data_IF_385245885246
#
_entry.id   IF_385245885246
#
_cell.length_a   1.000
_cell.length_b   1.000
_cell.length_c   1.000
_cell.angle_alpha   90.00
_cell.angle_beta   90.00
_cell.angle_gamma   90.00
#
_symmetry.space_group_name_H-M   'P 1'
#
loop_
_entity.id
_entity.type
_entity.pdbx_description
1 polymer ?
#
# COMPACT_ATOMS: atom_id res chain seq x y z
N UNK A 1 19.52 -59.45 -46.70
CA UNK A 1 19.02 -58.93 -47.83
C UNK A 1 18.89 -57.50 -47.11
N UNK A 2 19.75 -56.47 -48.17
CA UNK A 2 19.81 -55.38 -47.92
C UNK A 2 21.11 -54.69 -46.51
N UNK A 3 22.63 -54.43 -47.63
CA UNK A 3 23.64 -53.32 -46.82
C UNK A 3 23.54 -52.17 -48.11
N UNK A 4 23.59 -50.97 -47.64
CA UNK A 4 23.88 -49.47 -47.94
C UNK A 4 23.73 -48.72 -46.81
N UNK A 5 24.90 -47.95 -46.05
CA UNK A 5 25.97 -47.30 -46.47
C UNK A 5 25.90 -46.02 -46.51
N UNK A 6 26.93 -45.38 -45.52
CA UNK A 6 27.51 -43.56 -46.02
C UNK A 6 26.47 -42.93 -44.82
N UNK A 7 26.83 -41.71 -44.28
CA UNK A 7 28.20 -41.42 -44.32
C UNK A 7 28.04 -40.14 -43.14
N UNK A 8 29.45 -39.99 -42.23
CA UNK A 8 29.79 -38.45 -41.85
C UNK A 8 28.62 -37.05 -41.36
N UNK A 9 29.60 -36.59 -40.42
CA UNK A 9 29.18 -35.17 -39.85
C UNK A 9 29.42 -34.93 -38.06
N UNK A 10 30.86 -35.58 -37.97
CA UNK A 10 31.81 -34.12 -37.25
C UNK A 10 31.35 -32.67 -37.16
N UNK A 11 31.24 -32.77 -35.67
CA UNK A 11 32.37 -31.84 -35.11
C UNK A 11 32.11 -31.36 -33.71
N UNK A 12 33.05 -32.16 -33.20
CA UNK A 12 33.43 -31.15 -31.57
C UNK A 12 33.02 -29.25 -31.65
N UNK A 13 32.49 -29.26 -30.25
CA UNK A 13 32.27 -27.85 -30.19
C UNK A 13 31.66 -27.95 -28.55
N UNK A 14 33.16 -27.73 -27.54
CA UNK A 14 32.99 -27.71 -26.46
C UNK A 14 32.36 -26.10 -26.08
N UNK A 15 30.91 -26.49 -25.78
CA UNK A 15 30.26 -24.56 -25.75
C UNK A 15 30.67 -23.80 -24.23
N UNK A 16 31.66 -23.26 -24.46
CA UNK A 16 31.97 -22.40 -23.41
C UNK A 16 31.15 -21.87 -22.33
N UNK A 17 31.47 -22.11 -21.11
CA UNK A 17 30.49 -21.14 -19.94
C UNK A 17 30.57 -19.51 -20.31
N UNK A 18 29.28 -19.41 -21.34
CA UNK A 18 29.26 -17.62 -21.06
C UNK A 18 28.38 -17.32 -19.82
N UNK A 19 29.05 -16.95 -18.63
CA UNK A 19 27.94 -16.30 -18.07
C UNK A 19 27.19 -15.00 -18.66
N UNK A 20 26.38 -15.27 -19.04
CA UNK A 20 25.29 -14.25 -19.35
C UNK A 20 24.89 -13.20 -18.10
N UNK A 21 25.70 -12.36 -17.56
CA UNK A 21 25.39 -11.45 -17.52
C UNK A 21 24.24 -10.75 -17.28
N UNK A 22 23.01 -11.08 -17.60
CA UNK A 22 21.57 -10.65 -17.65
C UNK A 22 21.41 -9.67 -16.58
N UNK A 23 21.43 -8.11 -17.57
CA UNK A 23 21.62 -6.91 -16.66
C UNK A 23 20.03 -7.29 -16.11
N UNK A 24 19.51 -6.64 -14.95
CA UNK A 24 18.30 -6.58 -14.31
C UNK A 24 17.68 -5.61 -15.13
N UNK A 25 16.94 -5.64 -16.36
CA UNK A 25 16.31 -4.61 -16.79
C UNK A 25 15.38 -4.79 -15.87
N UNK A 26 15.00 -3.91 -14.79
CA UNK A 26 14.25 -3.48 -13.78
C UNK A 26 13.80 -2.29 -14.74
N UNK A 27 12.71 -2.24 -15.99
CA UNK A 27 12.08 -1.39 -16.41
C UNK A 27 11.23 -1.42 -15.10
N UNK A 28 11.14 0.11 -14.77
CA UNK A 28 10.41 0.55 -13.68
C UNK A 28 8.77 0.61 -14.08
N UNK A 29 8.33 -0.15 -13.95
CA UNK A 29 7.32 -0.63 -13.73
C UNK A 29 6.62 -0.55 -12.62
N UNK A 30 7.02 0.48 -11.95
CA UNK A 30 6.33 0.29 -10.36
C UNK A 30 6.30 -0.89 -9.67
N UNK A 31 7.34 -1.07 -8.77
CA UNK A 31 7.73 -2.09 -8.08
C UNK A 31 7.18 -2.55 -6.43
N UNK A 32 5.82 -2.10 -6.46
CA UNK A 32 4.84 -2.31 -5.70
C UNK A 32 3.55 -2.01 -6.28
N UNK A 33 2.75 -3.02 -6.29
CA UNK A 33 1.73 -2.52 -7.15
C UNK A 33 0.36 -2.74 -6.15
N UNK A 34 0.53 -0.85 -6.12
CA UNK A 34 -0.34 -0.03 -5.43
C UNK A 34 -2.10 0.32 -6.33
N UNK A 35 -2.68 -0.71 -5.46
CA UNK A 35 -4.24 -0.80 -5.76
C UNK A 35 -4.90 0.46 -5.19
N UNK A 36 -4.76 1.61 -5.18
CA UNK A 36 -5.74 2.78 -4.86
C UNK A 36 -6.09 3.38 -5.75
N UNK A 37 -6.99 3.53 -6.35
CA UNK A 37 -7.81 4.95 -7.40
C UNK A 37 -8.49 6.14 -6.26
N UNK A 38 -7.98 7.22 -6.87
CA UNK A 38 -8.25 8.43 -6.18
C UNK A 38 -9.11 9.41 -6.35
N UNK A 39 -10.49 8.03 -7.35
CA UNK A 39 -12.03 8.66 -7.47
C UNK A 39 -12.82 7.84 -6.90
N UNK A 40 -12.54 7.01 -6.46
CA UNK A 40 -12.84 5.77 -5.66
C UNK A 40 -12.83 5.69 -4.15
N UNK A 41 -11.48 5.29 -3.79
CA UNK A 41 -10.74 5.80 -2.60
C UNK A 41 -10.41 7.23 -2.38
N UNK A 42 -10.72 8.09 -2.52
CA UNK A 42 -10.66 9.68 -1.70
C UNK A 42 -9.39 10.04 -0.81
N UNK A 43 -8.47 10.64 -1.02
CA UNK A 43 -7.64 11.06 0.32
C UNK A 43 -8.85 12.13 0.92
N UNK A 44 -8.84 12.05 2.31
CA UNK A 44 -9.30 13.59 3.07
C UNK A 44 -7.75 14.48 3.30
N UNK A 45 -7.93 15.07 1.96
CA UNK A 45 -6.97 16.19 2.22
C UNK A 45 -7.10 16.85 2.50
N UNK A 46 -8.69 17.35 3.33
CA UNK A 46 -8.98 18.93 3.85
C UNK A 46 -8.78 18.95 4.82
N UNK A 47 -8.23 20.65 5.04
CA UNK A 47 -7.67 21.28 6.67
C UNK A 47 -8.21 22.39 6.86
N UNK A 48 -8.47 21.75 8.16
CA UNK A 48 -9.89 23.12 9.15
C UNK A 48 -9.05 23.60 10.47
N UNK A 49 -9.23 24.43 10.95
CA UNK A 49 -8.60 25.18 12.12
C UNK A 49 -7.19 25.55 11.83
N UNK A 50 -6.56 24.97 12.75
CA UNK A 50 -4.70 25.11 12.83
C UNK A 50 -3.89 24.20 12.23
N UNK A 51 -4.86 23.00 12.23
CA UNK A 51 -4.64 21.55 11.91
C UNK A 51 -3.06 21.29 10.90
N UNK A 52 -3.22 22.74 9.76
CA UNK A 52 -1.87 21.96 8.76
C UNK A 52 -0.58 23.23 9.48
N UNK A 53 -0.72 24.27 10.99
CA UNK A 53 0.44 24.66 11.29
C UNK A 53 0.90 23.48 12.33
N UNK A 54 0.22 23.03 13.05
CA UNK A 54 0.00 22.26 14.09
C UNK A 54 1.01 20.60 13.73
N UNK A 55 0.51 20.07 12.92
CA UNK A 55 0.88 18.59 12.67
C UNK A 55 2.02 19.08 11.54
N UNK A 56 2.49 20.02 11.11
CA UNK A 56 3.79 20.21 11.22
C UNK A 56 5.02 20.27 12.06
N UNK A 57 5.15 20.72 12.72
CA UNK A 57 5.57 20.93 14.57
C UNK A 57 5.87 19.21 14.82
N UNK A 58 6.93 19.32 15.27
CA UNK A 58 7.44 17.76 15.97
C UNK A 58 6.58 17.36 16.97
N UNK A 59 5.57 16.95 17.55
CA UNK A 59 4.93 16.37 18.25
C UNK A 59 5.90 15.47 19.50
N UNK A 60 6.14 15.87 20.78
CA UNK A 60 6.89 15.17 21.86
C UNK A 60 5.96 14.33 23.33
N UNK A 61 4.51 15.18 23.09
CA UNK A 61 3.56 15.16 24.03
C UNK A 61 2.87 13.69 24.32
N UNK A 62 2.11 13.89 22.82
CA UNK A 62 1.29 12.70 22.41
C UNK A 62 2.02 11.51 21.82
N UNK A 63 1.59 9.66 21.89
CA UNK A 63 2.04 8.68 21.55
C UNK A 63 1.17 7.29 21.74
N UNK A 64 2.06 6.33 21.49
CA UNK A 64 1.95 5.00 22.42
C UNK A 64 1.19 5.02 23.53
N UNK A 65 2.27 5.83 24.82
CA UNK A 65 1.74 5.94 26.24
C UNK A 65 0.29 6.35 26.39
N UNK A 66 -0.24 6.89 25.88
CA UNK A 66 -1.31 8.52 26.04
C UNK A 66 -2.69 8.22 24.99
N UNK A 67 -2.55 7.28 24.28
CA UNK A 67 -3.32 7.36 23.35
C UNK A 67 -4.29 7.25 24.04
N UNK A 68 -5.73 7.57 23.57
CA UNK A 68 -7.05 7.56 24.27
C UNK A 68 -7.96 6.53 23.31
N UNK A 69 -8.13 5.48 23.72
CA UNK A 69 -9.46 4.40 22.75
C UNK A 69 -10.14 3.70 23.64
N UNK A 70 -10.89 2.80 22.56
CA UNK A 70 -11.73 2.20 23.29
C UNK A 70 -12.09 0.62 22.44
N UNK A 71 -11.85 -0.49 22.61
CA UNK A 71 -12.31 -1.72 21.97
C UNK A 71 -13.51 -1.86 22.40
N UNK A 72 -14.17 -1.53 21.11
CA UNK A 72 -15.54 -2.04 21.25
C UNK A 72 -16.18 -3.83 20.93
N UNK A 73 -14.93 -4.25 19.91
CA UNK A 73 -15.46 -5.83 19.75
C UNK A 73 -14.27 -6.22 18.84
N UNK A 74 -14.18 -7.36 19.43
CA UNK A 74 -13.27 -8.12 18.43
C UNK A 74 -13.72 -9.13 17.65
N UNK A 75 -13.16 -9.26 16.52
CA UNK A 75 -14.27 -10.58 15.41
C UNK A 75 -13.09 -11.07 15.20
N UNK A 76 -12.94 -12.95 14.84
CA UNK A 76 -12.13 -13.56 14.38
C UNK A 76 -13.03 -14.07 12.98
N UNK A 77 -12.28 -13.44 11.87
CA UNK A 77 -12.44 -14.31 10.77
C UNK A 77 -11.46 -15.54 9.93
N UNK A 78 -12.36 -15.60 9.06
CA UNK A 78 -11.33 -16.47 7.93
C UNK A 78 -11.72 -16.20 6.68
N UNK A 79 -10.51 -15.86 6.40
CA UNK A 79 -10.72 -15.64 4.53
C UNK A 79 -9.85 -16.38 4.12
N UNK A 80 -10.22 -17.77 2.70
CA UNK A 80 -10.19 -18.25 2.21
C UNK A 80 -8.81 -19.29 3.18
N UNK A 81 -9.78 -19.95 4.40
CA UNK A 81 -8.97 -20.45 5.52
C UNK A 81 -8.04 -19.69 6.10
N UNK A 82 -7.48 -18.75 5.86
CA UNK A 82 -6.50 -17.75 6.65
C UNK A 82 -7.22 -16.93 7.56
N UNK A 83 -6.85 -16.86 8.99
CA UNK A 83 -7.30 -16.32 10.12
C UNK A 83 -6.98 -15.06 10.34
N UNK A 84 -8.05 -14.24 10.58
CA UNK A 84 -7.71 -12.98 10.74
C UNK A 84 -8.47 -12.46 12.08
N UNK A 85 -8.04 -11.04 12.61
CA UNK A 85 -8.56 -10.70 13.74
C UNK A 85 -9.23 -9.03 13.31
N UNK A 86 -10.18 -9.04 13.37
CA UNK A 86 -10.80 -7.30 13.25
C UNK A 86 -10.95 -7.32 14.24
N UNK A 87 -10.37 -5.89 15.24
CA UNK A 87 -10.56 -4.66 15.74
C UNK A 87 -11.18 -3.46 15.69
N UNK A 88 -13.12 -3.39 16.30
CA UNK A 88 -13.36 -2.54 16.11
C UNK A 88 -12.98 -1.23 17.52
N UNK A 89 -12.56 -0.29 16.81
CA UNK A 89 -11.86 0.50 17.75
C UNK A 89 -12.13 1.99 17.69
N UNK A 90 -12.54 2.54 18.86
CA UNK A 90 -13.17 4.17 19.10
C UNK A 90 -12.02 4.87 19.34
N UNK A 91 -11.79 5.79 18.66
CA UNK A 91 -10.40 6.74 19.01
C UNK A 91 -11.06 7.82 19.44
N UNK A 92 -10.80 8.28 20.88
CA UNK A 92 -11.16 9.50 21.81
C UNK A 92 -10.40 10.65 20.88
N UNK A 93 -11.31 11.68 20.39
CA UNK A 93 -10.42 12.97 20.47
C UNK A 93 -10.81 14.04 21.52
N UNK A 94 -10.02 14.70 22.10
CA UNK A 94 -10.21 15.85 22.69
C UNK A 94 -10.47 17.05 21.94
N UNK A 95 -11.60 17.98 21.61
CA UNK A 95 -11.08 18.84 20.57
C UNK A 95 -10.53 20.15 21.13
N UNK A 96 -10.63 20.22 22.22
CA UNK A 96 -9.50 21.44 22.89
C UNK A 96 -8.45 21.37 22.04
N UNK A 97 -7.88 20.39 22.14
CA UNK A 97 -6.32 19.92 21.35
C UNK A 97 -6.27 19.64 20.13
N UNK A 98 -6.86 18.85 19.70
CA UNK A 98 -6.96 18.37 18.46
C UNK A 98 -8.81 18.76 17.30
N UNK A 99 -9.25 20.42 17.39
CA UNK A 99 -10.52 20.46 17.09
C UNK A 99 -10.74 19.44 15.73
N UNK A 100 -9.45 19.71 14.46
CA UNK A 100 -9.67 19.26 13.23
C UNK A 100 -9.91 17.80 13.21
N UNK A 101 -10.15 16.75 14.61
CA UNK A 101 -10.97 15.71 14.48
C UNK A 101 -12.22 15.63 13.98
N UNK A 102 -12.89 16.35 13.87
CA UNK A 102 -14.11 16.73 13.13
C UNK A 102 -14.62 18.02 12.91
N UNK A 103 -13.83 18.37 11.34
CA UNK A 103 -13.97 19.42 10.68
C UNK A 103 -15.33 19.47 10.12
N UNK A 104 -16.09 20.60 10.42
CA UNK A 104 -17.63 21.18 10.10
C UNK A 104 -17.89 20.89 8.81
N UNK A 105 -19.14 20.70 8.36
CA UNK A 105 -19.25 20.23 6.87
C UNK A 105 -19.02 21.53 6.05
N UNK A 106 -18.76 21.22 4.41
CA UNK A 106 -18.54 21.99 3.76
C UNK A 106 -19.74 22.81 3.32
N UNK A 107 -19.54 24.43 3.32
CA UNK A 107 -21.12 24.90 2.61
C UNK A 107 -21.19 24.00 1.14
N UNK A 108 -22.52 23.65 1.10
CA UNK A 108 -22.90 23.29 -0.66
C UNK A 108 -23.25 24.58 -1.28
N UNK A 109 -22.33 24.81 -2.59
CA UNK A 109 -22.88 26.23 -3.31
C UNK A 109 -24.24 25.90 -3.66
N UNK A 110 -25.24 26.86 -3.58
CA UNK A 110 -26.38 27.24 -3.44
C UNK A 110 -26.25 27.20 -4.86
N UNK A 111 -27.38 26.18 -5.42
CA UNK A 111 -27.59 26.11 -7.14
C UNK A 111 -28.31 27.47 -7.33
N UNK A 112 -27.66 28.20 -7.99
CA UNK A 112 -28.20 29.10 -8.60
C UNK A 112 -29.01 28.34 -9.42
N UNK A 113 -30.68 29.11 -9.51
CA UNK A 113 -31.25 28.08 -10.56
C UNK A 113 -31.41 29.37 -11.84
#
# INVERSE_FOLDING_TARGET
MSLVSCLAGSTTAVQRELQSRRRLFVRTTSACRHIHDKTYRRRDGRKCYNQREVTRKRDRETGLHNVAYRTHSVHNLTIDSLPVTVLSVELICDKNVTPWCQCPEPVKPKKTR
#
